data_IF_658215094976
#
_entry.id   IF_658215094976
#
_cell.length_a   1.000
_cell.length_b   1.000
_cell.length_c   1.000
_cell.angle_alpha   90.00
_cell.angle_beta   90.00
_cell.angle_gamma   90.00
#
_symmetry.space_group_name_H-M   'P 1'
#
loop_
_entity.id
_entity.type
_entity.pdbx_description
1 polymer ?
#
# COMPACT_ATOMS: atom_id res chain seq x y z
N UNK A 1 -6.06 -17.42 -5.76
CA UNK A 1 -7.59 -18.02 -4.36
C UNK A 1 -8.42 -15.84 -4.47
N UNK A 2 -9.08 -15.82 -4.34
CA UNK A 2 -9.71 -14.69 -4.12
C UNK A 2 -10.17 -14.09 -2.89
N UNK A 3 -9.47 -13.35 -2.53
CA UNK A 3 -9.13 -12.86 -0.95
C UNK A 3 -10.73 -12.46 -0.08
N UNK A 4 -10.47 -12.55 0.89
CA UNK A 4 -11.71 -11.60 1.89
C UNK A 4 -11.97 -10.52 1.57
N UNK A 5 -13.32 -9.71 1.58
CA UNK A 5 -13.59 -8.94 1.20
C UNK A 5 -13.64 -8.16 3.07
N UNK A 6 -13.38 -6.91 3.14
CA UNK A 6 -12.98 -6.82 4.67
C UNK A 6 -13.62 -5.49 5.00
N UNK A 7 -14.34 -5.33 5.71
CA UNK A 7 -15.34 -3.81 6.22
C UNK A 7 -14.67 -3.40 7.43
N UNK A 8 -14.96 -2.16 7.11
CA UNK A 8 -14.56 -1.08 8.69
C UNK A 8 -15.15 0.16 8.25
N UNK A 9 -15.60 0.63 9.34
CA UNK A 9 -16.12 2.18 9.00
C UNK A 9 -17.52 1.90 7.81
N UNK A 10 -17.10 2.97 7.46
CA UNK A 10 -18.12 3.02 5.99
C UNK A 10 -17.12 2.66 4.77
N UNK A 11 -15.99 2.25 5.38
CA UNK A 11 -15.00 1.90 3.94
C UNK A 11 -14.87 -0.06 3.80
N UNK A 12 -14.41 -0.59 2.72
CA UNK A 12 -14.14 -1.75 2.57
C UNK A 12 -13.24 -2.12 1.78
N UNK A 13 -12.34 -3.16 2.24
CA UNK A 13 -11.06 -3.92 1.59
C UNK A 13 -11.55 -4.62 0.47
N UNK A 14 -11.16 -4.86 -1.19
CA UNK A 14 -11.57 -5.64 -1.80
C UNK A 14 -10.50 -6.28 -3.14
N UNK A 15 -10.13 -7.09 -3.14
CA UNK A 15 -9.21 -7.50 -4.46
C UNK A 15 -9.48 -5.84 -5.79
N UNK A 16 -8.60 -5.74 -5.85
CA UNK A 16 -8.46 -4.46 -7.37
C UNK A 16 -8.91 -5.19 -8.40
N UNK A 17 -10.09 -4.38 -9.37
CA UNK A 17 -10.16 -4.84 -10.66
C UNK A 17 -10.21 -3.74 -11.78
N UNK A 18 -10.07 -3.91 -12.75
CA UNK A 18 -9.63 -3.00 -14.11
C UNK A 18 -10.42 -1.82 -13.88
N UNK A 19 -11.69 -1.91 -13.23
CA UNK A 19 -12.97 -1.18 -13.45
C UNK A 19 -12.47 0.39 -12.84
N UNK A 20 -11.79 -0.38 -12.10
CA UNK A 20 -10.79 1.21 -10.81
C UNK A 20 -9.82 1.91 -11.55
N UNK A 21 -9.93 1.84 -12.81
CA UNK A 21 -8.50 2.28 -13.49
C UNK A 21 -9.30 3.74 -13.61
N UNK A 22 -10.20 4.44 -13.79
CA UNK A 22 -10.73 5.56 -13.81
C UNK A 22 -10.47 6.09 -12.13
N UNK A 23 -10.94 5.72 -10.72
CA UNK A 23 -10.80 5.92 -9.86
C UNK A 23 -8.87 5.97 -9.61
N UNK A 24 -8.01 5.14 -9.87
CA UNK A 24 -6.65 5.31 -10.01
C UNK A 24 -6.21 6.00 -10.45
N UNK A 25 -6.39 6.66 -11.87
CA UNK A 25 -6.17 7.73 -12.14
C UNK A 25 -6.43 8.86 -11.76
N UNK A 26 -7.48 9.16 -10.88
CA UNK A 26 -7.74 10.29 -10.30
C UNK A 26 -7.14 10.99 -9.24
N UNK A 27 -6.20 9.85 -8.18
CA UNK A 27 -5.36 10.23 -7.33
C UNK A 27 -4.12 9.71 -7.74
N UNK A 28 -3.83 9.42 -8.90
CA UNK A 28 -2.38 8.85 -9.42
C UNK A 28 -2.13 9.71 -10.45
N UNK A 29 -2.64 10.78 -10.55
CA UNK A 29 -2.54 11.87 -11.52
C UNK A 29 -1.57 12.49 -10.48
N UNK A 30 -1.75 12.58 -9.28
CA UNK A 30 -1.71 14.16 -8.72
C UNK A 30 0.00 13.64 -7.71
N UNK A 31 0.54 14.53 -8.30
CA UNK A 31 1.89 14.49 -8.04
C UNK A 31 2.35 14.85 -6.24
N UNK A 32 1.14 15.48 -5.59
CA UNK A 32 1.16 15.79 -4.36
C UNK A 32 0.91 13.86 -3.75
N UNK A 33 0.05 13.03 -4.53
CA UNK A 33 0.48 11.55 -4.15
C UNK A 33 1.28 11.15 -4.57
N UNK A 34 1.83 10.91 -5.27
CA UNK A 34 2.60 10.09 -6.09
C UNK A 34 3.68 10.24 -5.59
N UNK A 35 4.70 11.88 -5.28
CA UNK A 35 6.04 11.96 -5.10
C UNK A 35 6.84 11.16 -4.26
N UNK A 36 5.93 10.13 -3.56
CA UNK A 36 7.32 9.28 -2.96
C UNK A 36 7.07 7.47 -3.71
N UNK A 37 6.59 7.61 -4.89
CA UNK A 37 6.12 6.59 -5.04
C UNK A 37 7.21 6.10 -6.62
N UNK A 38 7.68 5.30 -6.65
CA UNK A 38 7.89 4.37 -8.22
C UNK A 38 7.49 4.50 -9.41
N UNK A 39 6.20 5.00 -9.56
CA UNK A 39 4.86 5.21 -10.48
C UNK A 39 4.13 6.71 -10.13
N UNK A 40 3.46 7.03 -11.19
CA UNK A 40 3.02 8.08 -11.87
C UNK A 40 3.58 8.90 -11.63
N UNK A 41 3.61 10.33 -12.19
CA UNK A 41 2.09 10.43 -12.22
C UNK A 41 1.34 10.09 -13.27
N UNK A 42 0.42 9.65 -13.29
CA UNK A 42 -0.12 9.40 -14.74
C UNK A 42 -1.04 10.22 -15.32
N UNK A 43 -0.67 10.49 -16.84
CA UNK A 43 -0.70 11.08 -17.90
C UNK A 43 -2.07 11.19 -18.54
N UNK A 44 -2.50 9.66 -18.45
CA UNK A 44 -3.24 9.16 -19.27
C UNK A 44 -4.18 8.18 -18.43
N UNK A 45 -5.37 7.93 -18.35
CA UNK A 45 -5.91 6.16 -17.76
C UNK A 45 -5.47 5.29 -18.17
N UNK A 46 -4.99 4.64 -19.32
CA UNK A 46 -4.52 3.55 -19.49
C UNK A 46 -2.96 3.33 -18.88
N UNK A 47 -2.25 4.40 -18.58
CA UNK A 47 -1.63 3.93 -17.60
C UNK A 47 -1.44 3.59 -16.26
N UNK A 48 -3.03 3.67 -15.38
CA UNK A 48 -3.80 3.26 -14.11
C UNK A 48 -3.93 2.02 -14.66
N UNK A 49 -4.69 1.95 -16.12
CA UNK A 49 -5.11 0.53 -16.05
C UNK A 49 -3.98 -0.46 -16.57
N UNK A 50 -3.09 -0.31 -17.19
CA UNK A 50 -2.13 -0.52 -17.16
C UNK A 50 -1.26 -1.45 -15.71
N UNK A 51 -1.20 -0.21 -14.99
CA UNK A 51 -0.27 -0.73 -13.50
C UNK A 51 -1.30 -1.37 -12.74
N UNK A 52 -3.01 -2.15 -13.20
CA UNK A 52 -3.47 -2.68 -12.34
C UNK A 52 -3.20 -3.65 -13.17
N UNK A 53 -3.05 -3.73 -14.74
CA UNK A 53 -2.77 -5.19 -15.05
C UNK A 53 -1.93 -6.18 -14.67
N UNK A 54 -0.60 -5.15 -14.66
CA UNK A 54 1.00 -5.31 -14.34
C UNK A 54 1.23 -5.76 -13.19
N UNK A 55 0.64 -5.03 -12.16
CA UNK A 55 1.16 -4.63 -10.72
C UNK A 55 0.48 -5.43 -9.61
N UNK A 56 -0.57 -5.55 -10.17
CA UNK A 56 -2.00 -6.43 -8.82
C UNK A 56 -2.32 -6.96 -9.49
N UNK A 57 -2.76 -7.66 -10.77
CA UNK A 57 -3.29 -8.79 -11.14
C UNK A 57 -2.57 -9.52 -11.38
N UNK A 58 -1.38 -9.55 -11.98
CA UNK A 58 -0.49 -10.58 -12.25
C UNK A 58 0.55 -11.34 -11.25
N UNK A 59 0.22 -10.46 -9.70
CA UNK A 59 0.96 -10.46 -8.47
C UNK A 59 0.81 -12.03 -7.84
N UNK A 60 -0.48 -12.85 -8.43
CA UNK A 60 -0.68 -14.20 -8.19
C UNK A 60 0.36 -15.29 -9.06
N UNK A 61 0.54 -14.96 -10.01
CA UNK A 61 2.26 -15.54 -10.68
C UNK A 61 3.18 -15.78 -10.44
N UNK A 62 3.38 -14.89 -9.23
CA UNK A 62 4.41 -14.38 -8.43
C UNK A 62 4.64 -14.81 -6.67
N UNK A 63 3.63 -15.42 -6.45
CA UNK A 63 3.11 -15.97 -4.98
C UNK A 63 2.66 -14.75 -4.35
N UNK A 64 1.91 -13.98 -4.64
CA UNK A 64 1.61 -13.13 -3.75
C UNK A 64 -0.17 -12.43 -4.35
N UNK A 65 -0.61 -12.23 -3.43
CA UNK A 65 -2.28 -11.97 -3.62
C UNK A 65 -2.23 -10.59 -4.70
N UNK A 66 -3.61 -10.40 -5.37
CA UNK A 66 -3.87 -9.93 -5.63
C UNK A 66 -3.80 -8.30 -4.73
N UNK A 67 -3.57 -6.99 -4.99
CA UNK A 67 -3.42 -5.92 -4.06
C UNK A 67 -4.68 -5.26 -3.90
N UNK A 68 -4.89 -5.22 -2.68
CA UNK A 68 -6.71 -4.59 -2.54
C UNK A 68 -6.80 -3.21 -2.95
N UNK A 69 -7.84 -3.13 -3.28
CA UNK A 69 -8.79 -1.69 -3.44
C UNK A 69 -8.90 -1.27 -2.08
N UNK A 70 -8.95 0.00 -1.76
CA UNK A 70 -9.78 0.51 -0.46
C UNK A 70 -10.99 1.05 -0.58
N UNK A 71 -11.77 1.04 -0.54
CA UNK A 71 -13.04 1.38 -1.43
C UNK A 71 -14.10 2.01 -0.71
N UNK A 72 -14.29 3.70 -0.94
CA UNK A 72 -15.27 4.37 0.09
C UNK A 72 -16.87 4.02 0.27
N UNK A 73 -17.69 3.28 0.59
CA UNK A 73 -19.39 2.61 0.62
C UNK A 73 -20.24 4.05 0.27
N UNK A 74 -19.48 5.16 0.93
CA UNK A 74 -20.52 6.38 0.24
C UNK A 74 -20.54 6.58 -0.86
N UNK A 75 -19.70 7.32 -1.65
CA UNK A 75 -18.93 7.31 -2.93
C UNK A 75 -19.03 5.58 -4.01
N UNK A 76 -18.83 4.74 -3.31
CA UNK A 76 -19.07 3.48 -4.11
C UNK A 76 -17.53 3.79 -5.50
N UNK A 77 -16.49 4.35 -4.72
CA UNK A 77 -15.11 5.14 -5.65
C UNK A 77 -13.92 4.24 -4.68
N UNK A 78 -13.19 4.06 -5.75
CA UNK A 78 -11.61 3.36 -4.96
C UNK A 78 -10.91 4.30 -4.67
N UNK A 79 -10.17 4.88 -3.68
CA UNK A 79 -10.07 5.90 -3.09
C UNK A 79 -8.16 5.76 -2.79
N UNK A 80 -7.58 4.34 -2.84
CA UNK A 80 -6.38 3.80 -2.45
C UNK A 80 -5.87 2.54 -2.48
N UNK A 81 -4.94 2.25 -2.73
CA UNK A 81 -4.74 0.47 -2.52
C UNK A 81 -3.63 0.39 -1.26
N UNK A 82 -4.01 -0.50 -0.45
CA UNK A 82 -3.45 -1.38 0.45
C UNK A 82 -2.90 -2.31 0.18
N UNK A 83 -1.54 -3.06 0.16
CA UNK A 83 -1.35 -4.82 -0.38
C UNK A 83 -0.05 -4.98 0.34
N UNK A 84 0.09 -6.40 -0.25
CA UNK A 84 1.80 -7.32 0.05
C UNK A 84 2.57 -7.17 -1.68
N UNK A 85 3.34 -6.53 -2.01
CA UNK A 85 3.79 -6.46 -2.97
C UNK A 85 5.28 -6.81 -3.49
N UNK A 86 5.98 -7.41 -2.28
CA UNK A 86 6.76 -8.04 -2.76
C UNK A 86 7.62 -8.99 -1.93
N UNK A 87 7.35 -10.17 -1.96
CA UNK A 87 8.56 -11.60 -1.14
C UNK A 87 9.50 -11.42 -1.13
N UNK A 88 10.07 -11.15 0.34
CA UNK A 88 11.32 -10.82 0.79
C UNK A 88 11.93 -12.18 1.08
N UNK A 89 11.71 -13.15 1.24
CA UNK A 89 11.96 -14.76 1.80
C UNK A 89 10.64 -15.30 2.73
N UNK A 90 10.70 -16.05 2.76
CA UNK A 90 9.54 -17.39 2.78
C UNK A 90 9.07 -17.10 4.27
N UNK A 91 7.92 -16.37 3.99
CA UNK A 91 6.67 -16.18 5.27
C UNK A 91 7.15 -14.73 5.67
N UNK A 92 7.81 -14.28 4.22
CA UNK A 92 8.30 -12.27 4.98
C UNK A 92 8.07 -11.82 3.37
N UNK A 93 7.00 -10.65 3.98
CA UNK A 93 6.00 -10.04 2.56
C UNK A 93 6.63 -8.27 3.16
N UNK A 94 6.84 -7.96 1.71
CA UNK A 94 6.69 -6.11 2.23
C UNK A 94 5.21 -5.69 2.01
N UNK A 95 4.63 -4.90 2.66
CA UNK A 95 3.71 -3.87 2.63
C UNK A 95 3.75 -2.94 1.87
N UNK A 96 2.98 -2.25 1.17
CA UNK A 96 2.89 -1.01 0.51
C UNK A 96 1.66 0.03 0.27
N UNK A 97 1.21 1.33 0.58
CA UNK A 97 0.19 1.81 0.27
C UNK A 97 -0.19 3.09 -0.23
N UNK A 98 -1.01 3.43 -0.93
CA UNK A 98 -0.77 4.74 -1.56
C UNK A 98 -3.13 5.52 -1.10
N UNK A 99 -3.38 6.53 -0.82
CA UNK A 99 -4.46 7.25 -0.83
C UNK A 99 -4.66 8.45 -1.22
N UNK A 100 -5.53 8.86 -1.59
CA UNK A 100 -6.38 9.76 -2.28
C UNK A 100 -6.36 10.67 -1.42
N UNK A 101 -5.71 11.97 -1.86
CA UNK A 101 -5.09 12.88 -0.68
C UNK A 101 -6.44 13.58 -0.34
N UNK A 102 -7.48 13.69 -0.53
CA UNK A 102 -9.10 14.23 -0.31
C UNK A 102 -9.39 13.16 1.29
N UNK A 103 -8.48 11.88 1.17
CA UNK A 103 -8.81 10.83 2.07
C UNK A 103 -7.48 10.99 3.64
N UNK A 104 -6.51 11.77 3.60
CA UNK A 104 -5.52 12.05 4.08
C UNK A 104 -6.43 12.53 5.54
N UNK A 105 -5.58 12.11 6.52
CA UNK A 105 -5.15 12.65 7.90
C UNK A 105 -6.59 12.48 8.72
N UNK A 106 -7.89 11.73 7.94
CA UNK A 106 -9.03 11.10 8.34
C UNK A 106 -8.64 9.82 8.84
N UNK A 107 -8.04 9.07 9.09
CA UNK A 107 -7.15 8.06 9.56
C UNK A 107 -7.65 6.51 8.73
N UNK A 108 -7.57 6.73 7.68
CA UNK A 108 -8.28 5.26 6.70
C UNK A 108 -7.40 4.38 6.56
N UNK A 109 -6.08 5.31 6.17
CA UNK A 109 -4.77 4.51 5.82
C UNK A 109 -4.65 3.64 6.62
N UNK A 110 -4.28 4.10 8.10
CA UNK A 110 -3.86 3.20 9.46
C UNK A 110 -5.47 2.46 9.60
N UNK A 111 -6.38 2.73 9.44
CA UNK A 111 -7.26 1.52 9.64
C UNK A 111 -7.25 0.55 8.14
N UNK A 112 -6.99 0.60 7.61
CA UNK A 112 -7.19 0.05 6.49
C UNK A 112 -5.49 -1.19 6.67
N UNK A 113 -4.25 -0.49 6.67
CA UNK A 113 -3.48 -1.07 6.91
C UNK A 113 -3.58 -2.33 8.17
N UNK A 114 -4.46 -1.73 8.95
CA UNK A 114 -4.01 -2.87 10.30
C UNK A 114 -5.11 -4.35 9.51
N UNK A 115 -6.13 -3.96 8.90
CA UNK A 115 -7.18 -5.21 8.00
C UNK A 115 -5.80 -5.41 7.20
N UNK A 116 -5.14 -4.82 6.34
CA UNK A 116 -4.38 -6.07 5.80
C UNK A 116 -3.51 -6.79 6.58
N UNK A 117 -2.89 -6.44 7.72
CA UNK A 117 -2.15 -7.48 8.71
C UNK A 117 -2.82 -8.56 9.21
N UNK A 118 -3.94 -7.96 9.58
CA UNK A 118 -5.05 -9.53 9.86
C UNK A 118 -5.27 -10.32 8.66
N UNK A 119 -4.98 -9.87 7.55
CA UNK A 119 -5.19 -10.91 5.95
C UNK A 119 -3.52 -11.46 6.08
N UNK A 120 -3.16 -10.81 6.35
CA UNK A 120 -1.51 -11.04 6.08
C UNK A 120 -1.30 -12.31 7.43
N UNK A 121 -1.31 -12.29 8.61
CA UNK A 121 -0.95 -13.33 9.63
C UNK A 121 -2.13 -14.07 9.73
N UNK A 122 -3.22 -13.91 9.59
CA UNK A 122 -4.32 -14.71 10.03
C UNK A 122 -4.78 -15.96 8.90
N UNK A 123 -4.97 -15.26 7.98
CA UNK A 123 -5.44 -15.68 6.62
C UNK A 123 -4.19 -16.06 5.18
N UNK A 124 -2.96 -15.28 5.17
CA UNK A 124 -1.73 -15.63 4.59
C UNK A 124 -1.16 -16.15 5.21
N UNK A 125 -1.34 -16.53 6.12
CA UNK A 125 0.40 -16.97 7.25
C UNK A 125 1.22 -16.72 7.25
N UNK A 126 1.80 -15.42 6.79
CA UNK A 126 3.08 -14.72 6.61
C UNK A 126 3.31 -14.75 8.09
N UNK A 127 4.73 -14.87 8.52
CA UNK A 127 5.90 -14.75 10.06
C UNK A 127 5.99 -13.39 9.98
N UNK A 128 6.69 -12.68 9.42
CA UNK A 128 7.00 -11.35 9.32
C UNK A 128 6.48 -10.48 7.74
N UNK A 129 5.96 -9.20 8.34
CA UNK A 129 5.41 -8.18 7.75
C UNK A 129 6.58 -6.84 7.60
N UNK A 130 6.96 -6.40 6.55
CA UNK A 130 8.27 -5.19 6.82
C UNK A 130 7.53 -4.46 5.76
N UNK A 131 8.13 -2.75 5.99
CA UNK A 131 7.41 -1.71 5.34
C UNK A 131 8.56 -0.44 5.35
N UNK A 132 8.99 -0.17 4.57
CA UNK A 132 9.90 1.00 4.53
C UNK A 132 9.31 2.47 4.29
N UNK A 133 9.65 3.98 4.69
CA UNK A 133 8.73 5.09 4.08
C UNK A 133 10.35 5.80 4.31
N UNK A 134 10.18 7.10 3.03
CA UNK A 134 11.34 8.06 2.88
C UNK A 134 11.21 8.71 4.35
N UNK A 135 11.98 8.99 4.79
CA UNK A 135 12.05 10.01 5.93
C UNK A 135 11.53 11.17 6.27
N UNK A 136 11.45 11.79 4.88
CA UNK A 136 10.53 12.80 4.39
C UNK A 136 9.04 13.01 4.23
N UNK A 137 8.72 11.23 4.46
CA UNK A 137 7.18 11.19 4.19
C UNK A 137 6.10 10.99 5.92
N UNK A 138 6.32 12.43 6.48
CA UNK A 138 5.64 12.01 7.54
C UNK A 138 4.25 11.43 7.83
N UNK A 139 3.59 11.28 6.51
CA UNK A 139 2.27 11.00 6.72
C UNK A 139 2.33 9.28 6.64
N UNK A 140 3.22 9.03 5.83
CA UNK A 140 3.22 7.27 6.27
C UNK A 140 3.93 6.42 7.62
N UNK A 141 5.25 7.47 8.19
CA UNK A 141 5.78 7.00 9.26
C UNK A 141 4.89 7.35 10.39
N UNK A 142 3.45 8.34 10.79
CA UNK A 142 2.40 8.37 11.20
C UNK A 142 1.50 6.53 11.16
N UNK A 143 1.69 6.11 9.74
CA UNK A 143 0.38 4.99 9.79
C UNK A 143 1.21 4.16 10.07
N UNK A 144 2.73 3.71 10.07
CA UNK A 144 3.28 2.85 10.31
C UNK A 144 3.41 2.77 11.85
N UNK A 145 3.97 4.02 12.64
CA UNK A 145 3.84 4.14 13.86
C UNK A 145 2.37 3.28 14.94
N UNK A 146 1.69 4.19 14.13
CA UNK A 146 -0.01 3.48 14.84
C UNK A 146 -0.06 2.23 14.44
N UNK A 147 0.30 1.63 13.52
CA UNK A 147 0.50 -0.09 13.68
C UNK A 147 1.17 -0.46 14.00
N UNK A 148 2.28 -0.08 15.33
CA UNK A 148 2.92 -0.51 15.97
C UNK A 148 4.17 -1.76 15.33
N UNK A 149 4.72 -0.92 14.45
CA UNK A 149 5.13 -1.62 13.53
C UNK A 149 7.00 -1.01 14.24
N UNK A 150 7.71 -2.06 14.08
CA UNK A 150 8.98 -2.02 14.72
C UNK A 150 10.38 -1.33 14.01
N UNK A 151 10.79 -0.29 14.70
CA UNK A 151 11.72 0.31 13.89
C UNK A 151 13.02 -0.91 13.71
N UNK A 152 13.59 -1.08 12.37
CA UNK A 152 14.48 -1.80 11.90
C UNK A 152 15.89 -1.08 11.94
N UNK A 153 16.12 -0.50 10.82
CA UNK A 153 17.42 0.12 10.35
C UNK A 153 16.88 1.18 9.66
N UNK A 154 17.75 2.10 9.03
CA UNK A 154 17.53 3.30 8.29
C UNK A 154 18.65 2.78 7.05
N UNK A 155 18.23 3.19 5.90
CA UNK A 155 18.69 2.94 4.63
C UNK A 155 19.19 4.38 4.35
N UNK A 156 19.98 5.07 3.74
CA UNK A 156 20.26 5.97 3.14
C UNK A 156 21.10 6.38 1.54
N UNK A 157 20.78 4.81 0.89
CA UNK A 157 21.48 4.54 -0.39
C UNK A 157 19.87 4.08 -1.35
N UNK A 158 19.38 3.31 -1.25
CA UNK A 158 18.58 2.37 -1.62
C UNK A 158 17.39 3.69 -2.90
N UNK A 159 16.76 4.33 -1.80
CA UNK A 159 15.56 5.07 -1.87
C UNK A 159 15.81 6.30 -2.94
N UNK A 160 15.51 6.28 -4.64
CA UNK A 160 16.21 7.23 -5.14
C UNK A 160 14.79 8.03 -5.32
N UNK A 161 14.66 9.61 -4.85
CA UNK A 161 13.60 9.97 -4.96
C UNK A 161 13.71 11.19 -7.00
N UNK A 162 12.54 10.79 -7.94
CA UNK A 162 12.14 11.22 -8.88
C UNK A 162 12.27 12.13 -9.20
N UNK A 163 11.88 12.97 -8.43
CA UNK A 163 11.45 14.25 -8.56
C UNK A 163 12.47 14.92 -7.97
N UNK A 164 13.33 15.12 -7.53
CA UNK A 164 14.17 15.44 -6.66
C UNK A 164 15.43 15.28 -7.47
N UNK A 165 15.37 14.31 -8.10
CA UNK A 165 16.60 13.54 -8.70
C UNK A 165 17.93 13.01 -7.75
N UNK A 166 17.12 13.17 -6.39
CA UNK A 166 18.16 12.56 -5.02
C UNK A 166 17.65 11.52 -4.34
N UNK A 167 19.20 10.46 -3.95
CA UNK A 167 18.93 9.76 -3.27
C UNK A 167 18.39 10.51 -1.34
N UNK A 168 17.10 9.84 -1.02
CA UNK A 168 16.78 10.28 0.44
C UNK A 168 16.84 9.11 1.34
N UNK A 169 17.17 9.55 2.78
CA UNK A 169 16.85 8.18 3.87
C UNK A 169 15.80 8.00 3.89
N UNK A 170 15.61 6.69 3.73
CA UNK A 170 14.12 6.03 4.23
C UNK A 170 14.48 5.09 5.45
N UNK A 171 13.69 4.78 5.95
CA UNK A 171 13.50 4.51 7.07
C UNK A 171 12.45 3.02 7.29
N UNK A 172 12.71 1.70 8.18
CA UNK A 172 12.23 0.35 7.63
C UNK A 172 11.96 0.12 8.68
N UNK A 173 10.98 -1.01 9.25
CA UNK A 173 10.32 -1.33 9.90
C UNK A 173 9.91 -2.85 9.90
N UNK A 174 9.29 -3.64 10.83
CA UNK A 174 8.93 -5.02 10.86
C UNK A 174 7.72 -4.66 11.67
N UNK A 175 7.16 -6.23 11.21
CA UNK A 175 6.13 -6.39 12.79
C UNK A 175 5.97 -7.94 12.29
N UNK A 176 5.87 -9.02 13.39
CA UNK A 176 5.53 -10.34 13.60
C UNK A 176 4.29 -10.42 13.76
N UNK A 177 4.08 -11.69 13.23
CA UNK A 177 2.65 -12.22 14.23
C UNK A 177 2.17 -12.68 15.41
N UNK A 178 3.35 -12.74 16.50
CA UNK A 178 3.42 -12.92 17.67
C UNK A 178 3.34 -11.82 18.47
N UNK A 179 3.69 -10.11 17.32
CA UNK A 179 3.88 -8.24 17.85
C UNK A 179 2.46 -8.38 17.94
N UNK A 180 1.73 -8.68 16.64
CA UNK A 180 0.21 -8.58 15.98
C UNK A 180 -1.03 -8.56 17.14
N UNK A 181 -1.04 -7.84 17.79
CA UNK A 181 -2.05 -8.04 18.72
C UNK A 181 -3.26 -6.92 18.60
#
# INVERSE_FOLDING_TARGET
>A
MKQPVIYFDHYMLRDIELKDANDMFVYGSDIEVVKFLSWGPYMDITEAYGSIKRYFLERPNRGLPVGYAIVDLESNQMIGTVDFHTIVEDGVVEAGYCLNKAYWNKGVMTKALRKLLEVGFYYHGYKKIIIGHADTNIGSKRVIEKNNFIFDYKDNEKYYNRFTGLHEPSSWYYLTKEQFK
#
